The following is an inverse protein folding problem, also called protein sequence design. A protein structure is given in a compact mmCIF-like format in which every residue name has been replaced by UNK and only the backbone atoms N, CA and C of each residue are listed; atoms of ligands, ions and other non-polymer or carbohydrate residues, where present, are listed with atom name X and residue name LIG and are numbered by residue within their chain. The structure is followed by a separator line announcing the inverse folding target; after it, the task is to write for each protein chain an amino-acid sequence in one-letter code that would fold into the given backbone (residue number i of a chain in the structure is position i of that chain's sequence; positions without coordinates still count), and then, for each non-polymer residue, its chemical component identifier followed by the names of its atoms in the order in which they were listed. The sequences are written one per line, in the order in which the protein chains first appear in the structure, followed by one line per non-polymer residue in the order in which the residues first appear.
data_IF_832573574963
#
_entry.id   IF_832573574963
#
_cell.length_a   1.000
_cell.length_b   1.000
_cell.length_c   1.000
_cell.angle_alpha   90.00
_cell.angle_beta   90.00
_cell.angle_gamma   90.00
#
_symmetry.space_group_name_H-M   'P 1'
#
loop_
_entity.id
_entity.type
_entity.pdbx_description
1 polymer ?
#
# COMPACT_ATOMS: atom_id res chain seq x y z
N UNK A 1 -8.38 -2.91 7.92
CA UNK A 1 -8.54 -4.57 7.23
C UNK A 1 -7.64 -5.46 5.96
N UNK A 2 -7.59 -5.82 5.58
CA UNK A 2 -6.85 -6.91 4.69
C UNK A 2 -7.02 -6.64 3.69
N UNK A 3 -6.10 -6.65 2.67
CA UNK A 3 -6.64 -6.01 1.74
C UNK A 3 -6.18 -7.24 0.55
N UNK A 4 -7.07 -7.27 -1.01
CA UNK A 4 -7.08 -8.39 -1.56
C UNK A 4 -6.17 -8.84 -2.44
N UNK A 5 -4.85 -9.55 -2.45
CA UNK A 5 -3.57 -9.57 -2.99
C UNK A 5 -3.86 -10.23 -4.30
N UNK A 6 -3.10 -10.44 -5.48
CA UNK A 6 -3.48 -11.30 -6.34
C UNK A 6 -1.82 -11.87 -6.10
N UNK A 7 -2.00 -13.23 -6.62
CA UNK A 7 -0.36 -13.82 -5.96
C UNK A 7 -0.32 -14.91 -7.15
N UNK A 8 1.03 -15.22 -7.54
CA UNK A 8 1.00 -16.55 -8.34
C UNK A 8 0.93 -17.43 -7.65
N UNK A 9 0.37 -18.56 -7.56
CA UNK A 9 0.86 -20.21 -6.66
C UNK A 9 1.24 -21.59 -7.60
N UNK A 10 2.52 -20.87 -7.27
CA UNK A 10 3.46 -22.64 -8.21
C UNK A 10 3.42 -23.54 -8.08
N UNK A 11 2.72 -23.88 -7.17
CA UNK A 11 2.13 -24.94 -7.40
C UNK A 11 0.61 -25.70 -7.92
N UNK A 12 0.27 -24.39 -7.96
CA UNK A 12 -1.53 -24.91 -8.68
C UNK A 12 -0.62 -24.26 -9.91
N UNK A 13 0.18 -23.55 -10.53
CA UNK A 13 0.38 -23.15 -11.63
C UNK A 13 -1.01 -21.79 -12.27
N UNK A 14 -1.40 -21.01 -11.16
CA UNK A 14 -2.17 -19.93 -11.39
C UNK A 14 -2.49 -19.34 -10.12
N UNK A 15 -3.09 -18.15 -10.70
CA UNK A 15 -3.17 -17.04 -9.74
C UNK A 15 -4.31 -16.83 -8.67
N UNK A 16 -4.26 -16.46 -7.62
CA UNK A 16 -5.08 -16.34 -6.73
C UNK A 16 -5.35 -14.90 -5.99
N UNK A 17 -6.11 -14.91 -5.23
CA UNK A 17 -6.65 -13.62 -4.65
C UNK A 17 -6.41 -14.26 -3.19
N UNK A 18 -5.39 -13.87 -2.32
CA UNK A 18 -5.13 -14.14 -0.45
C UNK A 18 -5.51 -12.73 0.06
N UNK A 19 -6.19 -12.98 1.08
CA UNK A 19 -6.64 -11.33 1.98
C UNK A 19 -5.11 -11.29 3.06
N UNK A 20 -4.27 -9.83 3.09
CA UNK A 20 -3.20 -9.75 3.89
C UNK A 20 -3.27 -8.80 4.28
N UNK A 21 -2.97 -8.52 5.39
CA UNK A 21 -2.70 -6.87 6.07
C UNK A 21 -1.66 -5.81 5.31
N UNK A 22 -2.36 -4.80 5.17
CA UNK A 22 -1.12 -3.65 4.85
C UNK A 22 -0.15 -3.77 6.08
N UNK A 23 1.46 -3.32 5.58
CA UNK A 23 2.14 -2.73 6.47
C UNK A 23 2.63 -3.99 7.43
N UNK A 24 4.06 -4.21 6.88
CA UNK A 24 5.14 -5.08 7.84
C UNK A 24 4.85 -4.70 9.08
N UNK A 25 4.81 -6.05 9.88
CA UNK A 25 4.83 -6.04 11.60
C UNK A 25 6.06 -5.48 12.07
N UNK A 26 5.95 -4.16 12.73
CA UNK A 26 7.40 -3.80 13.59
C UNK A 26 8.14 -4.48 14.54
N UNK A 27 9.10 -4.38 14.59
CA UNK A 27 9.71 -5.30 15.93
C UNK A 27 9.27 -4.54 17.10
N UNK A 28 9.09 -5.36 17.91
CA UNK A 28 8.56 -5.09 19.27
C UNK A 28 6.90 -4.70 19.36
N UNK A 29 6.27 -4.31 18.37
CA UNK A 29 4.87 -3.52 18.24
C UNK A 29 4.20 -4.08 16.81
N UNK A 30 4.27 -5.76 16.73
CA UNK A 30 3.87 -6.28 15.29
C UNK A 30 2.24 -5.41 14.95
N UNK A 31 1.32 -5.06 16.01
CA UNK A 31 0.07 -4.27 15.78
C UNK A 31 0.08 -2.83 14.99
N UNK A 32 1.16 -2.13 15.24
CA UNK A 32 1.36 -1.43 14.38
C UNK A 32 2.28 -1.61 12.97
N UNK A 33 1.93 -1.41 12.11
CA UNK A 33 2.46 -1.87 11.00
C UNK A 33 3.79 -0.64 10.28
N UNK A 34 4.74 -1.47 10.33
CA UNK A 34 5.69 -0.33 9.37
C UNK A 34 7.06 -1.26 9.26
N UNK A 35 7.57 -1.06 8.00
CA UNK A 35 7.23 -0.17 6.87
C UNK A 35 5.85 -0.72 6.21
N UNK A 36 5.24 0.43 5.64
CA UNK A 36 3.73 0.29 4.52
C UNK A 36 4.16 0.16 3.03
N UNK A 37 5.49 0.90 2.67
CA UNK A 37 5.79 1.14 1.92
C UNK A 37 6.98 0.62 1.45
N UNK A 38 7.87 0.06 0.34
CA UNK A 38 8.97 -0.07 -0.28
C UNK A 38 9.11 0.41 -1.50
N UNK A 39 10.48 1.29 -1.38
CA UNK A 39 11.01 1.90 -2.78
C UNK A 39 11.78 1.23 -3.92
N UNK A 40 11.35 1.30 -4.99
CA UNK A 40 11.44 0.23 -5.97
C UNK A 40 13.29 0.62 -6.19
N UNK A 41 13.86 1.81 -6.05
CA UNK A 41 15.23 1.92 -6.19
C UNK A 41 15.86 0.71 -5.60
N UNK A 42 15.54 0.20 -4.46
CA UNK A 42 15.89 -0.18 -2.79
C UNK A 42 15.37 -1.94 -2.61
N UNK A 43 14.83 -1.89 -3.05
CA UNK A 43 13.62 -3.29 -3.01
C UNK A 43 14.06 -4.73 -3.51
N UNK A 44 15.44 -4.64 -3.90
CA UNK A 44 16.68 -6.19 -4.15
C UNK A 44 17.21 -5.59 -3.16
N UNK A 45 17.78 -4.79 -2.30
CA UNK A 45 18.99 -4.74 -1.85
C UNK A 45 18.81 -4.42 -0.37
N UNK A 46 17.52 -3.48 0.32
CA UNK A 46 17.13 -3.43 1.44
C UNK A 46 16.75 -4.87 2.46
N UNK A 47 17.26 -4.85 3.44
CA UNK A 47 17.33 -6.19 3.75
C UNK A 47 15.91 -6.15 4.80
N UNK A 48 14.70 -5.39 4.95
CA UNK A 48 13.78 -5.43 4.86
C UNK A 48 12.80 -6.15 3.92
N UNK A 49 13.34 -6.17 2.71
CA UNK A 49 12.36 -6.26 1.49
C UNK A 49 13.18 -7.28 0.35
N UNK A 50 14.75 -7.39 0.45
CA UNK A 50 15.42 -8.12 -0.54
C UNK A 50 14.61 -9.64 -0.56
N UNK A 51 14.49 -10.57 0.50
CA UNK A 51 14.11 -11.59 0.70
C UNK A 51 12.67 -11.61 -0.11
N UNK A 52 11.80 -10.87 0.39
CA UNK A 52 10.23 -10.83 -0.40
C UNK A 52 10.51 -10.70 -2.03
N UNK A 53 10.76 -10.02 -2.24
CA UNK A 53 11.42 -10.14 -3.41
C UNK A 53 12.13 -10.93 -4.46
N UNK A 54 13.49 -11.58 -3.99
CA UNK A 54 14.20 -12.58 -4.24
C UNK A 54 13.34 -13.82 -4.56
N UNK A 55 12.53 -14.28 -3.36
CA UNK A 55 11.81 -15.33 -3.15
C UNK A 55 10.08 -15.37 -3.85
N UNK A 56 10.16 -14.13 -5.00
CA UNK A 56 9.20 -14.18 -5.65
C UNK A 56 7.56 -13.70 -4.71
N UNK A 57 7.98 -13.21 -3.71
CA UNK A 57 6.96 -12.70 -3.12
C UNK A 57 6.03 -11.63 -3.18
N UNK A 58 5.81 -11.31 -4.30
CA UNK A 58 5.53 -10.08 -5.33
C UNK A 58 3.30 -10.53 -5.77
N UNK A 59 3.57 -9.49 -5.44
CA UNK A 59 1.55 -9.43 -5.31
C UNK A 59 1.06 -8.06 -6.49
N UNK A 60 -0.15 -7.94 -6.49
CA UNK A 60 -1.02 -6.93 -6.97
C UNK A 60 -2.18 -6.50 -6.23
N UNK A 61 -2.27 -5.58 -6.14
CA UNK A 61 -3.46 -5.06 -5.52
C UNK A 61 -4.21 -4.18 -6.80
N UNK A 62 -5.39 -4.34 -7.06
CA UNK A 62 -6.35 -3.57 -7.76
C UNK A 62 -7.09 -2.45 -7.45
N UNK A 63 -6.81 -1.38 -7.91
CA UNK A 63 -7.61 0.09 -7.40
C UNK A 63 -8.10 0.61 -8.59
N UNK A 64 -9.02 1.14 -7.95
CA UNK A 64 -9.84 2.15 -8.99
C UNK A 64 -9.52 3.97 -8.93
N UNK A 65 -9.31 4.04 -7.70
CA UNK A 65 -8.60 5.21 -6.90
C UNK A 65 -7.63 5.14 -5.59
N UNK A 66 -6.52 6.01 -6.19
CA UNK A 66 -6.16 5.74 -4.95
C UNK A 66 -5.64 7.69 -4.07
N UNK A 67 -5.26 7.91 -2.83
CA UNK A 67 -5.33 9.08 -2.36
C UNK A 67 -3.99 9.38 -2.08
N UNK A 68 -3.99 10.93 -2.00
CA UNK A 68 -2.36 11.38 -1.66
C UNK A 68 -2.69 12.33 -0.79
N UNK A 69 -1.55 12.98 0.03
CA UNK A 69 -1.89 14.35 0.86
C UNK A 69 -0.98 15.23 0.51
N UNK A 70 -1.43 16.07 0.30
CA UNK A 70 -1.20 17.51 0.14
C UNK A 70 -0.81 18.26 1.40
N UNK A 71 0.45 18.31 1.94
CA UNK A 71 0.48 19.13 3.26
C UNK A 71 0.60 20.65 3.37
N UNK A 72 -0.83 21.24 3.76
CA UNK A 72 -0.97 22.82 4.03
C UNK A 72 -0.13 23.72 4.52
N UNK A 73 0.00 22.69 5.85
CA UNK A 73 0.58 23.28 7.15
C UNK A 73 0.91 22.22 7.66
N UNK A 74 2.56 22.28 9.00
CA UNK A 74 2.94 21.59 9.56
C UNK A 74 2.19 20.48 10.08
N UNK A 75 0.53 20.93 10.33
CA UNK A 75 -0.55 20.27 11.33
C UNK A 75 -1.30 19.50 10.22
N UNK A 76 -1.41 20.22 8.91
CA UNK A 76 -2.72 19.94 8.10
C UNK A 76 -2.19 19.62 6.87
N UNK A 77 -2.84 18.06 6.59
CA UNK A 77 -2.88 17.35 5.27
C UNK A 77 -4.03 17.17 4.40
N UNK A 78 -4.33 18.20 3.39
CA UNK A 78 -5.49 17.61 3.05
C UNK A 78 -5.49 16.74 2.01
N UNK A 79 -6.50 15.50 1.82
CA UNK A 79 -6.54 14.37 1.02
C UNK A 79 -6.81 14.65 -0.23
N UNK A 80 -6.54 14.06 -1.17
CA UNK A 80 -6.86 14.38 -2.78
C UNK A 80 -7.28 13.01 -3.33
N UNK A 81 -8.04 12.43 -3.63
CA UNK A 81 -8.48 11.24 -4.42
C UNK A 81 -7.72 11.46 -5.95
N UNK A 82 -7.49 10.21 -6.06
CA UNK A 82 -6.58 10.47 -7.86
C UNK A 82 -7.57 9.10 -8.46
N UNK A 83 -8.37 9.48 -9.68
CA UNK A 83 -8.84 8.71 -10.07
C UNK A 83 -8.06 8.25 -11.89
N UNK A 84 -8.21 6.97 -12.05
CA UNK A 84 -6.70 6.42 -13.00
C UNK A 84 -7.37 6.80 -14.12
N UNK A 85 -8.05 7.70 -14.67
CA UNK A 85 -9.03 7.44 -15.91
C UNK A 85 -9.99 6.99 -16.41
N UNK A 86 -9.89 6.26 -17.48
CA UNK A 86 -11.16 5.33 -18.23
C UNK A 86 -10.61 3.86 -18.33
N UNK A 87 -9.53 3.59 -17.25
CA UNK A 87 -9.40 2.18 -17.10
C UNK A 87 -10.07 1.78 -16.05
N UNK A 88 -10.93 0.34 -16.37
CA UNK A 88 -11.19 -0.34 -15.37
C UNK A 88 -10.92 -0.54 -13.86
N UNK A 89 -9.35 -0.69 -14.04
CA UNK A 89 -8.37 -0.39 -12.47
C UNK A 89 -7.83 -0.60 -12.87
N UNK A 90 -6.32 0.55 -11.90
CA UNK A 90 -4.96 0.05 -11.63
C UNK A 90 -4.33 -0.87 -11.10
N UNK A 91 -3.06 -1.49 -11.49
CA UNK A 91 -2.70 -3.13 -10.85
C UNK A 91 -1.69 -2.29 -10.38
N UNK A 92 -1.48 -1.89 -8.52
CA UNK A 92 -0.57 -1.53 -8.07
C UNK A 92 0.49 -2.80 -7.82
N UNK A 93 2.22 -3.16 -7.80
CA UNK A 93 3.13 -3.56 -7.00
C UNK A 93 3.09 -3.50 -5.64
N UNK A 94 2.96 -5.23 -5.20
CA UNK A 94 3.36 -4.80 -3.33
C UNK A 94 4.24 -6.24 -3.54
N UNK A 95 4.54 -6.23 -2.27
CA UNK A 95 5.44 -7.19 -1.90
C UNK A 95 4.48 -7.72 -0.61
N UNK A 96 5.34 -9.18 -0.44
CA UNK A 96 4.35 -9.85 1.09
C UNK A 96 5.29 -10.56 1.35
N UNK A 97 5.29 -11.45 2.44
CA UNK A 97 6.03 -11.88 3.63
C UNK A 97 4.89 -12.57 4.75
N UNK A 98 4.98 -13.65 5.10
CA UNK A 98 4.77 -14.41 6.36
C UNK A 98 5.72 -13.91 7.35
N UNK A 99 4.89 -13.89 8.40
CA UNK A 99 5.93 -13.49 10.17
C UNK A 99 5.13 -14.61 10.70
N UNK A 100 5.96 -15.21 11.80
CA UNK A 100 5.54 -15.91 12.59
C UNK A 100 6.14 -15.08 14.14
N UNK A 101 4.77 -14.59 14.62
CA UNK A 101 4.32 -14.00 15.58
C UNK A 101 3.96 -14.53 17.16
N UNK A 102 4.52 -14.99 17.95
CA UNK A 102 4.31 -15.41 19.09
C UNK A 102 2.98 -15.50 19.79
N UNK A 103 2.21 -14.20 19.50
CA UNK A 103 1.01 -13.89 20.36
C UNK A 103 -0.27 -14.47 18.99
N UNK A 104 0.09 -15.02 17.88
CA UNK A 104 -0.92 -15.23 16.79
C UNK A 104 -0.95 -17.04 16.55
N UNK A 105 -1.74 -17.33 16.60
CA UNK A 105 -1.84 -18.81 16.52
C UNK A 105 -1.49 -19.35 14.97
N UNK A 106 -1.44 -18.37 14.36
CA UNK A 106 -0.58 -19.01 12.93
C UNK A 106 -0.10 -17.82 11.71
N UNK A 107 0.80 -17.64 11.05
CA UNK A 107 1.89 -16.35 10.48
C UNK A 107 1.03 -15.61 10.40
N UNK A 108 1.05 -14.27 10.40
CA UNK A 108 0.93 -13.06 10.07
C UNK A 108 1.03 -12.77 8.44
N UNK A 109 0.37 -12.70 7.46
CA UNK A 109 0.63 -12.56 5.94
C UNK A 109 0.38 -11.07 5.56
N UNK A 110 1.21 -10.51 5.72
CA UNK A 110 1.30 -9.01 5.31
C UNK A 110 2.03 -8.66 4.33
N UNK A 111 1.49 -7.22 3.67
CA UNK A 111 2.31 -6.73 2.51
C UNK A 111 2.66 -5.25 2.74
N UNK A 112 3.23 -4.59 1.56
CA UNK A 112 4.02 -3.78 1.31
C UNK A 112 3.52 -3.08 0.04
N UNK A 113 2.97 -1.77 -0.22
CA UNK A 113 3.10 -1.15 -1.44
C UNK A 113 4.54 -0.86 -1.94
N UNK A 114 4.52 -1.03 -3.26
CA UNK A 114 6.00 -0.54 -4.26
C UNK A 114 5.85 0.81 -4.83
N UNK A 115 6.88 1.87 -3.98
CA UNK A 115 6.56 3.10 -4.51
C UNK A 115 7.58 3.23 -5.93
N UNK A 116 7.28 4.07 -6.72
CA UNK A 116 8.60 4.63 -7.76
C UNK A 116 8.66 6.83 -7.84
N UNK A 117 9.13 7.38 -8.32
CA UNK A 117 9.35 8.31 -7.78
C UNK A 117 7.81 9.11 -8.75
N UNK A 118 7.41 10.39 -8.33
CA UNK A 118 5.96 10.91 -9.06
C UNK A 118 5.86 11.26 -9.78
N UNK A 119 4.86 10.99 -10.49
CA UNK A 119 4.37 11.64 -12.28
C UNK A 119 4.29 13.25 -11.77
N UNK A 120 4.68 13.72 -12.64
CA UNK A 120 3.89 15.68 -12.54
C UNK A 120 2.76 15.77 -12.21
N UNK A 121 1.70 14.74 -12.03
CA UNK A 121 0.41 15.09 -11.41
C UNK A 121 0.48 15.15 -10.20
N UNK A 122 1.55 14.32 -9.71
CA UNK A 122 1.58 13.85 -8.41
C UNK A 122 2.20 15.00 -7.63
N UNK A 123 3.22 15.34 -7.86
CA UNK A 123 3.99 16.42 -7.67
C UNK A 123 3.49 17.67 -7.75
N UNK A 124 2.48 17.85 -8.07
CA UNK A 124 1.63 19.20 -7.97
C UNK A 124 1.17 19.43 -6.38
N UNK A 125 1.34 18.48 -5.86
CA UNK A 125 1.00 18.54 -4.32
C UNK A 125 1.78 18.63 -3.33
N UNK A 126 3.16 18.95 -4.31
CA UNK A 126 4.46 19.49 -3.14
C UNK A 126 3.89 20.66 -2.71
N UNK A 127 4.68 20.89 -1.31
CA UNK A 127 4.62 22.25 -0.69
C UNK A 127 5.80 22.64 0.34
N UNK A 128 5.49 23.66 0.58
CA UNK A 128 6.96 24.33 1.64
C UNK A 128 7.49 23.37 2.60
N UNK A 129 6.32 22.91 2.99
CA UNK A 129 6.64 21.55 3.97
C UNK A 129 6.48 20.04 3.85
N UNK A 130 6.02 19.80 2.44
CA UNK A 130 6.61 18.53 2.30
C UNK A 130 6.39 18.00 0.62
N UNK A 131 7.11 17.43 0.07
CA UNK A 131 7.51 16.87 -0.90
C UNK A 131 6.77 15.47 -1.47
N UNK A 132 5.85 15.91 -2.30
CA UNK A 132 5.26 14.78 -3.10
C UNK A 132 6.08 13.94 -4.23
N UNK A 133 7.05 13.59 -3.60
CA UNK A 133 7.90 12.87 -4.77
C UNK A 133 7.87 11.28 -4.80
N UNK A 134 6.73 10.28 -4.36
CA UNK A 134 6.57 9.52 -4.60
C UNK A 134 5.12 8.83 -5.33
N UNK A 135 4.83 8.14 -5.83
CA UNK A 135 3.39 7.08 -5.62
C UNK A 135 3.38 6.08 -6.04
N UNK A 136 2.76 5.36 -6.14
CA UNK A 136 2.12 3.20 -6.15
C UNK A 136 3.06 3.21 -7.42
N UNK A 137 3.72 2.28 -7.51
CA UNK A 137 3.96 1.44 -8.67
C UNK A 137 2.97 0.85 -9.34
N UNK A 138 2.67 1.42 -10.90
CA UNK A 138 1.53 0.82 -11.63
C UNK A 138 2.02 -0.18 -12.25
N UNK A 139 1.47 -1.81 -12.56
CA UNK A 139 2.45 -2.25 -13.56
C UNK A 139 1.30 -2.42 -14.85
N UNK A 140 2.08 -2.23 -15.75
CA UNK A 140 1.23 -2.79 -17.32
C UNK A 140 0.68 -4.35 -17.07
N UNK A 141 -0.49 -4.17 -17.73
CA UNK A 141 -0.84 -6.09 -17.97
C UNK A 141 0.22 -6.87 -18.47
N UNK A 142 1.13 -6.35 -19.32
CA UNK A 142 1.95 -7.27 -19.96
C UNK A 142 3.25 -7.43 -19.09
N UNK A 143 3.34 -6.79 -18.10
CA UNK A 143 4.52 -7.10 -16.83
C UNK A 143 3.88 -7.49 -15.72
N UNK A 144 2.51 -8.09 -15.57
CA UNK A 144 2.25 -8.46 -14.73
C UNK A 144 2.38 -10.31 -14.44
N UNK A 145 3.12 -10.92 -15.67
CA UNK A 145 3.24 -12.55 -15.53
C UNK A 145 5.17 -12.63 -14.66
N UNK A 146 5.31 -11.35 -15.78
CA UNK A 146 7.26 -11.06 -14.79
C UNK A 146 7.30 -10.79 -13.18
N UNK A 147 6.18 -9.38 -13.21
CA UNK A 147 6.52 -9.23 -11.77
C UNK A 147 5.92 -10.32 -10.63
N UNK A 148 4.57 -11.29 -11.11
CA UNK A 148 4.27 -12.44 -10.12
C UNK A 148 4.75 -13.52 -9.98
N UNK A 149 6.17 -13.64 -10.94
CA UNK A 149 6.96 -14.57 -11.20
C UNK A 149 6.49 -15.91 -11.84
N UNK A 150 5.48 -15.96 -12.52
CA UNK A 150 5.16 -16.86 -13.36
C UNK A 150 6.33 -16.95 -14.94
N UNK A 151 6.96 -15.82 -14.86
CA UNK A 151 8.63 -16.32 -15.67
C UNK A 151 9.81 -16.19 -15.36
N UNK A 152 11.00 -17.47 -15.64
CA UNK A 152 12.11 -17.24 -14.91
C UNK A 152 13.23 -15.95 -15.21
N UNK A 153 12.54 -14.70 -14.98
CA UNK A 153 12.93 -13.31 -15.43
C UNK A 153 14.22 -12.92 -13.68
N UNK A 154 15.11 -12.57 -14.69
CA UNK A 154 16.33 -12.33 -13.46
C UNK A 154 15.84 -10.81 -12.79
N UNK A 155 16.52 -10.53 -12.20
CA UNK A 155 16.32 -9.75 -10.71
C UNK A 155 15.61 -8.05 -11.81
N UNK A 156 17.06 -8.01 -12.55
CA UNK A 156 17.38 -6.75 -13.10
C UNK A 156 15.99 -6.51 -13.75
N UNK A 157 15.55 -7.41 -14.85
CA UNK A 157 13.93 -7.51 -15.70
C UNK A 157 12.74 -7.23 -14.75
N UNK A 158 13.03 -8.42 -13.43
CA UNK A 158 12.09 -7.39 -12.67
C UNK A 158 11.26 -6.37 -12.08
N UNK A 159 12.75 -5.92 -11.98
CA UNK A 159 12.91 -4.30 -11.79
C UNK A 159 12.24 -3.79 -12.77
N UNK A 160 12.52 -3.39 -14.04
CA UNK A 160 11.73 -2.70 -15.32
C UNK A 160 10.25 -3.14 -15.35
N UNK A 161 10.06 -3.04 -14.54
CA UNK A 161 8.20 -3.37 -14.56
C UNK A 161 8.13 -2.29 -13.44
N UNK A 162 8.99 -2.24 -12.53
CA UNK A 162 8.79 -0.99 -11.44
C UNK A 162 8.89 0.56 -12.70
N UNK A 163 7.80 1.19 -13.12
CA UNK A 163 8.20 2.38 -13.91
C UNK A 163 7.11 3.36 -13.45
N UNK A 164 7.74 4.94 -13.52
CA UNK A 164 6.48 6.05 -13.08
C UNK A 164 5.33 5.62 -14.24
N UNK A 165 4.29 6.14 -14.16
CA UNK A 165 3.15 5.77 -15.19
C UNK A 165 3.07 7.54 -14.91
N UNK A 166 3.23 8.40 -16.64
CA UNK A 166 2.84 9.45 -16.54
C UNK A 166 1.24 9.70 -16.27
N UNK A 167 0.06 8.69 -16.36
CA UNK A 167 -1.19 9.57 -15.73
C UNK A 167 -2.14 10.35 -16.69
N UNK A 168 -2.15 10.50 -17.74
CA UNK A 168 -2.36 11.30 -19.19
C UNK A 168 -3.59 11.72 -18.64
N UNK A 169 -4.32 10.44 -18.59
CA UNK A 169 -6.02 10.92 -17.90
C UNK A 169 -6.15 10.68 -16.85
N UNK A 170 -5.18 10.80 -16.17
CA UNK A 170 -6.05 10.75 -14.75
C UNK A 170 -6.38 11.78 -14.15
N UNK A 171 -7.61 11.79 -12.82
CA UNK A 171 -7.93 13.18 -12.49
C UNK A 171 -8.06 13.24 -11.08
N UNK A 172 -7.46 14.39 -10.81
CA UNK A 172 -7.19 14.20 -9.26
C UNK A 172 -8.62 15.43 -8.58
N UNK A 173 -9.26 15.20 -7.40
CA UNK A 173 -9.91 16.03 -6.81
C UNK A 173 -10.19 16.59 -5.20
N UNK A 174 -9.55 17.37 -4.93
CA UNK A 174 -9.90 17.08 -3.37
C UNK A 174 -10.92 16.41 -2.47
N UNK A 175 -10.56 15.78 -1.35
CA UNK A 175 -11.81 15.10 -0.60
C UNK A 175 -12.38 15.92 -0.01
N UNK A 176 -13.57 16.70 0.09
CA UNK A 176 -14.28 17.65 1.14
C UNK A 176 -14.45 16.75 2.23
N UNK A 177 -14.25 17.22 3.11
CA UNK A 177 -14.04 16.83 4.37
C UNK A 177 -15.35 16.62 5.18
N UNK A 178 -16.00 15.17 5.02
CA UNK A 178 -17.26 15.30 5.94
C UNK A 178 -16.99 15.32 7.38
N UNK A 179 -17.76 15.90 7.72
CA UNK A 179 -17.43 16.44 9.21
C UNK A 179 -18.05 15.29 9.93
N UNK A 180 -17.63 14.50 10.92
CA UNK A 180 -17.66 13.32 11.06
C UNK A 180 -18.45 13.86 12.54
N UNK A 181 -19.87 13.82 12.52
CA UNK A 181 -20.27 14.01 13.84
C UNK A 181 -20.89 13.16 14.55
N UNK A 182 -19.77 12.66 15.30
CA UNK A 182 -20.08 11.12 16.66
C UNK A 182 -19.14 11.72 17.51
N UNK A 183 -19.02 12.97 18.38
CA UNK A 183 -18.95 12.80 19.63
C UNK A 183 -19.55 11.92 20.47
N UNK A 184 -18.53 10.76 20.36
CA UNK A 184 -19.16 9.67 21.65
C UNK A 184 -19.19 10.60 23.12
N UNK A 185 -20.64 10.64 23.53
CA UNK A 185 -21.24 10.69 24.58
C UNK A 185 -20.16 10.12 25.62
N UNK A 186 -19.50 10.45 26.04
CA UNK A 186 -19.03 9.46 27.67
C UNK A 186 -20.43 8.85 28.32
N UNK A 187 -20.55 7.83 28.87
CA UNK A 187 -21.38 7.56 29.50
C UNK A 187 -21.08 7.84 30.78
N UNK A 188 -22.06 8.74 31.09
CA UNK A 188 -22.06 8.94 33.01
C UNK A 188 -22.73 8.17 33.57
N UNK A 189 -21.45 7.85 34.39
CA UNK A 189 -21.96 6.42 35.68
C UNK A 189 -22.60 7.16 36.29
N UNK A 190 -24.27 6.92 36.72
CA UNK A 190 -24.73 7.16 37.68
C UNK A 190 -24.36 6.57 38.72
N UNK A 191 -23.44 6.98 39.83
CA UNK A 191 -23.62 6.36 41.72
C UNK A 191 -24.53 6.30 41.86
N UNK A 192 -25.16 5.01 42.17
CA UNK A 192 -26.32 5.35 43.04
C UNK A 192 -25.66 5.15 44.65
N UNK A 193 -25.68 6.43 45.16
CA UNK A 193 -26.29 6.93 46.42
C UNK A 193 -26.72 6.48 47.33
N UNK A 194 -25.99 5.81 48.57
CA UNK A 194 -26.55 5.32 49.77
C UNK A 194 -28.17 5.02 50.19
N UNK A 195 -28.09 4.27 50.91
CA UNK A 195 -28.76 4.11 52.07
C UNK A 195 -28.18 2.61 52.98
N UNK A 196 -27.70 3.09 54.21
CA UNK A 196 -27.51 2.61 55.76
C UNK A 196 -26.37 1.73 55.70
#
# INVERSE_FOLDING_TARGET
GDLPVIVYDREAGKRRVVPMRWGYPRRGNWRSPDPIHARSETIDSKPTFAPSFQNAQRGIVLVKTFNEGKQTSPKVTEQHTITLGDEPAGAIAFLFDEFSIADLPSPLRACVMVTVPANALIRTLSTEHAEADRMPAFLAKDDWSTWLGETDAPPEEIKTCLKTVEGVNWKMSKEERVASKTKRAKPTVSDPGGLL
#
